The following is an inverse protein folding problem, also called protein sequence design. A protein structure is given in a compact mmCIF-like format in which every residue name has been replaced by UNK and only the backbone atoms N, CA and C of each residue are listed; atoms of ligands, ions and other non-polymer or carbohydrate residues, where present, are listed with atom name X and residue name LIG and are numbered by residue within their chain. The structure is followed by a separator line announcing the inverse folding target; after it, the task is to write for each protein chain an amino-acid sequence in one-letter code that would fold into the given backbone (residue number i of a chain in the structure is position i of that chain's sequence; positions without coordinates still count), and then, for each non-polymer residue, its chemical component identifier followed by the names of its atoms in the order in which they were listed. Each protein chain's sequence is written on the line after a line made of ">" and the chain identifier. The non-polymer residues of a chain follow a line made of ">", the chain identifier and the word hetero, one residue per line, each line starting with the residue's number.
data_IF_654937552560
#
_entry.id   IF_654937552560
#
_cell.length_a   1.000
_cell.length_b   1.000
_cell.length_c   1.000
_cell.angle_alpha   90.00
_cell.angle_beta   90.00
_cell.angle_gamma   90.00
#
_symmetry.space_group_name_H-M   'P 1'
#
loop_
_entity.id
_entity.type
_entity.pdbx_description
1 polymer ?
#
# COMPACT_ATOMS: atom_id res chain seq x y z
N UNK A 1 -52.85 20.35 -10.38
CA UNK A 1 -52.12 20.09 -11.31
C UNK A 1 -50.94 18.93 -10.79
N UNK A 2 -51.30 18.61 -10.03
CA UNK A 2 -50.67 16.89 -10.41
C UNK A 2 -51.45 15.62 -10.77
N UNK A 3 -52.86 15.84 -10.94
CA UNK A 3 -53.92 15.24 -11.36
C UNK A 3 -53.76 14.68 -12.67
N UNK A 4 -52.95 15.22 -13.49
CA UNK A 4 -52.23 15.02 -15.12
C UNK A 4 -51.32 13.35 -15.01
N UNK A 5 -50.61 13.23 -14.20
CA UNK A 5 -50.29 12.22 -14.37
C UNK A 5 -50.72 11.09 -12.76
N UNK A 6 -51.03 11.28 -11.74
CA UNK A 6 -51.31 10.83 -11.03
C UNK A 6 -51.52 9.11 -10.58
N UNK A 7 -51.75 8.48 -12.00
CA UNK A 7 -52.20 6.99 -12.04
C UNK A 7 -51.19 6.19 -13.43
N UNK A 8 -50.49 7.63 -13.86
CA UNK A 8 -50.35 7.36 -15.17
C UNK A 8 -48.48 6.75 -15.28
N UNK A 9 -47.55 6.82 -14.42
CA UNK A 9 -46.75 6.27 -14.36
C UNK A 9 -46.31 4.95 -13.50
N UNK A 10 -45.79 4.34 -14.65
CA UNK A 10 -45.30 2.30 -14.24
C UNK A 10 -44.30 2.55 -15.04
N UNK A 11 -43.91 1.15 -14.43
CA UNK A 11 -42.64 0.30 -15.62
C UNK A 11 -43.48 -1.23 -15.98
N UNK A 12 -43.32 -1.26 -17.43
CA UNK A 12 -43.91 -2.04 -18.13
C UNK A 12 -42.72 -2.99 -18.42
N UNK A 13 -42.84 -4.39 -17.28
CA UNK A 13 -42.45 -5.31 -17.18
C UNK A 13 -42.96 -6.55 -18.42
N UNK A 14 -42.43 -7.22 -19.52
CA UNK A 14 -42.30 -7.93 -19.94
C UNK A 14 -41.80 -9.57 -19.29
N UNK A 15 -43.00 -10.23 -19.07
CA UNK A 15 -42.67 -11.57 -18.05
C UNK A 15 -42.53 -12.54 -19.43
N UNK A 16 -41.76 -13.77 -18.35
CA UNK A 16 -41.83 -14.50 -19.62
C UNK A 16 -42.54 -15.99 -19.76
N UNK A 17 -43.81 -15.47 -19.64
CA UNK A 17 -45.12 -16.36 -20.11
C UNK A 17 -45.70 -15.59 -20.84
N UNK A 18 -44.71 -14.23 -22.09
CA UNK A 18 -45.62 -13.73 -22.56
C UNK A 18 -46.43 -12.44 -21.97
N UNK A 19 -47.08 -12.54 -20.47
CA UNK A 19 -47.50 -11.12 -19.96
C UNK A 19 -46.87 -9.84 -19.69
N UNK A 20 -47.30 -8.96 -19.63
CA UNK A 20 -47.08 -7.68 -19.33
C UNK A 20 -47.29 -7.48 -17.60
N UNK A 21 -46.54 -7.07 -16.66
CA UNK A 21 -46.17 -6.40 -15.44
C UNK A 21 -46.24 -5.41 -15.34
N UNK A 22 -47.41 -4.45 -15.43
CA UNK A 22 -47.50 -2.87 -15.00
C UNK A 22 -47.04 -2.47 -13.67
N UNK A 23 -45.78 -1.90 -12.93
CA UNK A 23 -44.99 -1.74 -11.86
C UNK A 23 -45.66 -0.48 -11.93
N UNK A 24 -46.50 -0.17 -11.14
CA UNK A 24 -46.67 1.31 -9.97
C UNK A 24 -45.75 2.44 -9.80
N UNK A 25 -45.46 3.55 -10.37
CA UNK A 25 -44.32 4.51 -9.63
C UNK A 25 -45.33 5.64 -9.27
N UNK A 26 -45.49 5.96 -7.47
CA UNK A 26 -46.29 7.27 -7.07
C UNK A 26 -45.47 7.74 -7.24
N UNK A 27 -45.54 9.05 -7.98
CA UNK A 27 -44.99 10.22 -8.12
C UNK A 27 -45.13 11.08 -6.67
N UNK A 28 -43.91 11.76 -6.57
CA UNK A 28 -43.90 12.64 -5.64
C UNK A 28 -44.32 14.43 -5.86
N UNK A 29 -44.97 14.93 -5.15
CA UNK A 29 -45.64 16.01 -5.42
C UNK A 29 -44.80 17.19 -5.40
N UNK A 30 -44.43 17.46 -4.33
CA UNK A 30 -43.31 18.40 -4.07
C UNK A 30 -42.11 18.09 -5.11
N UNK A 31 -42.17 17.11 -6.02
CA UNK A 31 -40.35 17.14 -6.84
C UNK A 31 -41.49 17.44 -7.79
N UNK A 32 -42.27 17.13 -8.64
CA UNK A 32 -42.98 17.59 -9.99
C UNK A 32 -42.89 18.63 -10.21
N UNK A 33 -42.37 18.65 -11.43
CA UNK A 33 -41.92 19.91 -12.84
C UNK A 33 -42.38 19.59 -13.86
N UNK A 34 -43.70 20.40 -14.00
CA UNK A 34 -44.80 20.22 -15.09
C UNK A 34 -44.11 19.84 -16.52
N UNK A 35 -44.18 19.22 -17.76
CA UNK A 35 -43.72 18.94 -18.57
C UNK A 35 -42.33 19.15 -18.83
N UNK A 36 -41.43 18.95 -18.04
CA UNK A 36 -39.86 18.55 -17.34
C UNK A 36 -39.61 17.17 -16.59
N UNK A 37 -40.07 17.19 -15.62
CA UNK A 37 -39.21 16.48 -14.76
C UNK A 37 -40.76 15.67 -13.55
N UNK A 38 -40.60 14.24 -13.39
CA UNK A 38 -41.31 13.76 -12.79
C UNK A 38 -40.18 12.75 -11.39
N UNK A 39 -39.87 12.88 -10.47
CA UNK A 39 -39.78 12.00 -9.46
C UNK A 39 -40.61 10.85 -8.86
N UNK A 40 -40.69 10.28 -8.59
CA UNK A 40 -41.45 8.59 -8.25
C UNK A 40 -40.75 7.93 -7.49
N UNK A 41 -41.75 7.13 -6.47
CA UNK A 41 -41.36 6.04 -5.44
C UNK A 41 -41.86 4.66 -6.40
N UNK A 42 -41.20 3.61 -6.41
CA UNK A 42 -41.22 2.19 -7.11
C UNK A 42 -40.95 1.38 -5.91
N UNK A 43 -42.37 0.57 -6.11
CA UNK A 43 -42.22 -0.62 -5.33
C UNK A 43 -42.14 -2.18 -5.72
N UNK A 44 -41.06 -2.89 -5.29
CA UNK A 44 -40.75 -4.32 -6.10
C UNK A 44 -42.39 -5.09 -5.78
N UNK A 45 -42.89 -5.72 -6.89
CA UNK A 45 -43.80 -6.74 -6.64
C UNK A 45 -43.47 -7.66 -5.66
N UNK A 46 -44.33 -8.41 -4.86
CA UNK A 46 -43.82 -9.33 -4.60
C UNK A 46 -43.48 -10.68 -4.66
N UNK A 47 -44.22 -10.89 -6.16
CA UNK A 47 -44.39 -12.03 -6.40
C UNK A 47 -42.56 -12.10 -8.15
N UNK A 48 -42.23 -11.44 -7.84
CA UNK A 48 -41.27 -11.46 -8.83
C UNK A 48 -40.21 -11.84 -8.24
N UNK A 49 -39.14 -12.82 -8.41
CA UNK A 49 -38.45 -13.84 -8.21
C UNK A 49 -37.02 -13.69 -8.97
N UNK A 50 -37.38 -12.76 -10.38
CA UNK A 50 -36.00 -12.90 -11.22
C UNK A 50 -35.86 -11.57 -11.59
N UNK A 51 -34.84 -11.37 -12.08
CA UNK A 51 -34.25 -9.93 -12.41
C UNK A 51 -35.07 -9.60 -14.10
N UNK A 52 -36.21 -8.99 -13.83
CA UNK A 52 -36.69 -8.18 -15.11
C UNK A 52 -36.71 -6.73 -15.33
N UNK A 53 -36.81 -6.62 -16.66
CA UNK A 53 -36.14 -4.82 -16.91
C UNK A 53 -37.65 -4.83 -18.23
N UNK A 54 -37.92 -3.54 -18.29
CA UNK A 54 -39.35 -2.75 -19.21
C UNK A 54 -38.80 -1.34 -19.32
N UNK A 55 -39.57 -0.87 -19.72
CA UNK A 55 -39.30 0.81 -20.34
C UNK A 55 -40.57 1.39 -19.03
N UNK A 56 -39.74 2.28 -19.18
CA UNK A 56 -40.64 3.28 -18.19
C UNK A 56 -41.84 3.99 -19.43
N UNK A 57 -42.89 3.73 -18.43
CA UNK A 57 -44.41 4.52 -19.12
C UNK A 57 -44.50 5.70 -18.53
N UNK A 58 -45.10 6.50 -19.38
CA UNK A 58 -45.31 7.97 -18.41
C UNK A 58 -46.69 8.10 -19.58
N UNK A 59 -47.97 8.18 -18.81
CA UNK A 59 -49.82 8.13 -19.16
C UNK A 59 -49.48 9.58 -18.62
N UNK A 60 -49.89 10.57 -19.73
CA UNK A 60 -50.68 11.86 -19.74
C UNK A 60 -52.19 11.88 -20.09
N UNK A 61 -53.36 12.60 -18.73
CA UNK A 61 -54.61 12.34 -19.32
C UNK A 61 -55.21 10.79 -19.91
N UNK A 62 -54.24 9.80 -19.55
CA UNK A 62 -55.02 8.65 -20.17
C UNK A 62 -54.86 8.34 -21.63
N UNK A 63 -54.49 9.43 -22.28
CA UNK A 63 -54.36 9.57 -24.25
C UNK A 63 -53.40 9.59 -24.25
N UNK A 64 -51.80 10.27 -23.74
CA UNK A 64 -50.82 10.36 -24.24
C UNK A 64 -49.68 9.83 -23.51
N UNK A 65 -49.39 8.54 -24.54
CA UNK A 65 -48.03 8.01 -23.51
C UNK A 65 -46.80 7.69 -23.94
N UNK A 66 -45.68 7.66 -23.26
CA UNK A 66 -44.15 7.70 -23.66
C UNK A 66 -43.90 6.48 -23.33
N UNK A 67 -42.48 6.15 -23.91
CA UNK A 67 -41.92 5.37 -23.28
C UNK A 67 -40.41 5.96 -23.44
N UNK A 68 -39.76 5.30 -22.35
CA UNK A 68 -38.35 5.10 -22.19
C UNK A 68 -37.32 4.40 -23.64
N UNK A 69 -36.61 5.26 -23.61
CA UNK A 69 -35.41 4.53 -24.83
C UNK A 69 -34.43 3.63 -23.55
N UNK A 70 -34.30 3.65 -22.56
CA UNK A 70 -34.09 2.71 -21.87
C UNK A 70 -34.52 2.05 -20.91
N UNK A 71 -34.15 0.74 -20.34
CA UNK A 71 -34.73 -0.06 -19.61
C UNK A 71 -34.52 0.16 -18.12
N UNK A 72 -35.87 -0.28 -17.63
CA UNK A 72 -35.65 -0.05 -16.27
C UNK A 72 -35.45 -1.16 -15.79
N UNK A 73 -34.23 -1.95 -14.47
CA UNK A 73 -34.08 -3.45 -14.27
C UNK A 73 -34.14 -3.20 -13.06
N UNK A 74 -35.07 -4.13 -12.36
CA UNK A 74 -35.47 -4.73 -10.88
C UNK A 74 -34.12 -5.74 -10.98
N UNK A 75 -33.27 -5.59 -9.88
CA UNK A 75 -31.69 -6.53 -9.84
C UNK A 75 -32.30 -6.90 -8.06
N UNK A 76 -31.46 -7.66 -7.61
CA UNK A 76 -31.39 -8.28 -6.04
C UNK A 76 -30.25 -7.81 -6.23
N UNK A 77 -29.48 -6.96 -5.38
CA UNK A 77 -28.01 -6.70 -4.90
C UNK A 77 -27.48 -7.87 -3.90
N UNK A 78 -26.83 -8.21 -4.55
CA UNK A 78 -25.45 -9.21 -3.43
C UNK A 78 -24.25 -8.81 -3.21
N UNK A 79 -24.34 -9.50 -1.89
CA UNK A 79 -23.03 -9.09 -0.72
C UNK A 79 -22.13 -10.38 -1.37
N UNK A 80 -20.90 -10.25 -1.30
CA UNK A 80 -19.94 -11.31 -1.46
C UNK A 80 -18.75 -11.22 -0.24
N UNK A 81 -18.07 -9.99 0.06
CA UNK A 81 -17.06 -10.03 0.51
C UNK A 81 -17.31 -8.49 1.50
N UNK A 82 -16.51 -8.51 2.75
CA UNK A 82 -16.07 -7.24 3.31
C UNK A 82 -14.51 -7.59 3.31
N UNK A 83 -13.62 -6.12 3.33
CA UNK A 83 -12.43 -6.13 3.78
C UNK A 83 -12.27 -4.76 3.86
N UNK A 84 -11.27 -4.41 5.42
CA UNK A 84 -11.19 -5.74 6.22
C UNK A 84 -12.59 -5.71 7.47
N UNK A 85 -12.24 -7.11 7.92
CA UNK A 85 -13.20 -7.62 8.59
C UNK A 85 -13.16 -6.92 10.43
N UNK A 86 -12.08 -6.90 10.68
CA UNK A 86 -11.75 -5.65 11.90
C UNK A 86 -11.41 -4.64 11.64
N UNK A 87 -11.50 -3.65 12.76
CA UNK A 87 -10.70 -2.49 12.66
C UNK A 87 -11.05 -2.10 14.43
N UNK A 88 -10.39 -0.83 14.29
CA UNK A 88 -10.30 0.00 16.08
C UNK A 88 -11.81 0.39 16.38
N UNK A 89 -12.17 0.24 18.06
CA UNK A 89 -13.39 0.88 18.37
C UNK A 89 -13.11 2.51 17.76
N UNK A 90 -12.86 3.46 18.16
CA UNK A 90 -12.57 4.40 17.39
C UNK A 90 -13.23 5.02 16.19
N UNK A 91 -13.44 3.90 15.25
CA UNK A 91 -13.64 3.67 13.88
C UNK A 91 -12.67 4.09 12.87
N UNK A 92 -13.00 4.80 12.03
CA UNK A 92 -12.06 5.41 10.92
C UNK A 92 -11.41 4.44 9.79
N UNK A 93 -12.14 3.19 9.60
CA UNK A 93 -11.92 2.11 9.36
C UNK A 93 -12.76 2.33 7.56
N UNK A 94 -11.84 2.55 6.73
CA UNK A 94 -12.70 2.21 5.18
C UNK A 94 -12.81 0.88 4.99
N UNK A 95 -14.12 0.17 5.04
CA UNK A 95 -14.21 -1.19 4.65
C UNK A 95 -14.98 -1.29 3.05
N UNK A 96 -14.14 -1.89 2.24
CA UNK A 96 -14.68 -2.32 0.88
C UNK A 96 -15.73 -3.54 1.13
N UNK A 97 -16.81 -3.45 0.86
CA UNK A 97 -18.21 -4.22 0.51
C UNK A 97 -18.01 -4.75 -0.98
N UNK A 98 -17.86 -6.06 -1.20
CA UNK A 98 -17.34 -6.05 -2.70
C UNK A 98 -19.26 -7.39 -3.21
N UNK A 99 -19.32 -7.47 -4.68
CA UNK A 99 -20.63 -8.05 -4.74
C UNK A 99 -21.13 -7.80 -5.85
N UNK A 100 -22.55 -7.61 -6.26
CA UNK A 100 -23.29 -7.46 -7.56
C UNK A 100 -24.27 -6.62 -7.39
N UNK A 101 -24.63 -5.62 -8.46
CA UNK A 101 -25.79 -4.57 -8.16
C UNK A 101 -25.76 -3.38 -7.07
N UNK A 102 -24.48 -3.19 -6.90
CA UNK A 102 -24.81 -2.39 -5.17
C UNK A 102 -24.68 -1.15 -5.64
N UNK A 103 -24.69 -0.58 -6.99
CA UNK A 103 -25.25 0.69 -7.74
C UNK A 103 -26.74 1.15 -7.59
N UNK A 104 -27.19 -0.15 -6.84
CA UNK A 104 -28.73 -0.18 -7.09
C UNK A 104 -29.83 0.66 -6.17
N UNK A 105 -30.90 1.21 -6.73
CA UNK A 105 -31.59 2.08 -6.10
C UNK A 105 -30.97 3.50 -5.65
N UNK A 106 -31.67 4.86 -5.24
CA UNK A 106 -31.13 5.97 -5.29
C UNK A 106 -29.97 6.31 -4.00
N UNK A 107 -30.63 5.56 -3.05
CA UNK A 107 -29.93 5.62 -1.88
C UNK A 107 -29.22 4.11 -1.12
N UNK A 108 -28.23 4.51 -0.56
CA UNK A 108 -27.67 3.35 0.02
C UNK A 108 -26.91 3.45 1.53
N UNK A 109 -27.76 2.82 2.84
CA UNK A 109 -26.92 3.53 3.60
C UNK A 109 -26.67 1.88 4.02
N UNK A 110 -25.04 2.27 4.63
CA UNK A 110 -24.33 1.08 5.93
C UNK A 110 -24.45 1.58 6.78
N UNK A 111 -24.51 -0.21 8.26
CA UNK A 111 -24.12 0.08 9.22
C UNK A 111 -23.72 -1.15 9.95
N UNK A 112 -22.53 -0.67 11.00
CA UNK A 112 -21.86 -1.85 11.98
C UNK A 112 -22.84 -1.99 12.62
N UNK A 113 -23.28 -3.47 13.53
CA UNK A 113 -24.07 -3.18 14.72
C UNK A 113 -24.94 -2.05 15.15
N UNK A 114 -25.73 -1.18 14.22
CA UNK A 114 -26.20 -0.31 14.00
C UNK A 114 -25.65 0.67 14.12
N UNK A 115 -24.58 1.39 14.65
CA UNK A 115 -23.71 2.00 14.06
C UNK A 115 -23.48 2.54 12.81
N UNK A 116 -23.60 4.02 12.40
CA UNK A 116 -23.41 4.52 10.52
C UNK A 116 -21.87 4.05 10.25
N UNK A 117 -21.91 3.30 8.72
CA UNK A 117 -20.87 3.55 8.42
C UNK A 117 -20.86 4.51 6.95
N UNK A 118 -20.18 5.76 7.14
CA UNK A 118 -20.49 6.64 5.73
C UNK A 118 -20.05 6.13 4.47
N UNK A 119 -20.64 6.28 3.43
CA UNK A 119 -20.62 6.05 2.33
C UNK A 119 -19.59 6.87 1.61
N UNK A 120 -18.31 6.09 1.09
CA UNK A 120 -17.85 7.62 0.12
C UNK A 120 -17.54 7.14 -1.06
N UNK A 121 -17.42 5.27 -1.23
CA UNK A 121 -17.61 5.25 -2.80
C UNK A 121 -18.81 4.52 -3.15
N UNK A 122 -19.30 4.47 -4.05
CA UNK A 122 -20.69 3.85 -4.76
C UNK A 122 -20.20 3.26 -6.35
N UNK A 123 -20.17 1.32 -6.61
CA UNK A 123 -20.64 1.19 -7.67
C UNK A 123 -21.08 -0.27 -7.77
N UNK A 124 -20.97 -0.63 -9.39
CA UNK A 124 -21.44 -1.81 -9.23
C UNK A 124 -21.29 -2.76 -8.98
N UNK A 125 -20.03 -3.00 -8.48
CA UNK A 125 -19.45 -4.14 -7.72
C UNK A 125 -18.82 -4.14 -6.51
N UNK A 126 -18.97 -2.84 -6.62
CA UNK A 126 -18.16 -2.29 -4.97
C UNK A 126 -19.10 -1.12 -4.43
N UNK A 127 -18.74 -1.09 -2.91
CA UNK A 127 -19.46 0.21 -1.85
C UNK A 127 -17.87 0.26 -1.01
N UNK A 128 -17.79 1.16 -0.95
CA UNK A 128 -16.75 1.79 -0.09
C UNK A 128 -17.48 2.63 1.47
N UNK A 129 -17.05 1.95 2.31
CA UNK A 129 -17.97 3.16 3.35
C UNK A 129 -16.79 3.19 4.70
N UNK A 130 -16.51 4.19 5.39
CA UNK A 130 -15.90 4.42 6.91
C UNK A 130 -16.82 4.68 7.99
N UNK A 131 -16.07 3.42 8.84
CA UNK A 131 -16.38 3.53 10.08
C UNK A 131 -16.77 4.33 11.17
N UNK A 132 -17.71 4.54 11.86
CA UNK A 132 -18.24 5.56 13.04
C UNK A 132 -17.27 4.96 14.36
N UNK A 133 -17.15 5.69 15.62
CA UNK A 133 -17.12 5.04 16.51
C UNK A 133 -18.21 4.20 16.89
N UNK A 134 -17.21 3.10 17.48
CA UNK A 134 -18.59 1.92 18.27
C UNK A 134 -18.49 2.18 19.54
N UNK A 135 -19.67 1.53 20.29
CA UNK A 135 -19.56 1.63 21.93
C UNK A 135 -19.21 1.31 22.77
N UNK A 136 -18.97 -0.61 22.10
CA UNK A 136 -18.41 -1.61 22.45
C UNK A 136 -17.47 -2.30 21.75
N UNK A 137 -16.76 -2.65 22.11
CA UNK A 137 -15.80 -3.77 21.38
C UNK A 137 -16.26 -4.92 20.97
N UNK A 138 -16.46 -5.66 19.87
CA UNK A 138 -17.04 -7.34 19.54
C UNK A 138 -17.06 -7.01 18.35
N UNK A 139 -17.83 -8.38 17.81
CA UNK A 139 -17.98 -8.49 16.52
C UNK A 139 -19.83 -8.00 16.39
N UNK A 140 -19.91 -7.46 15.05
CA UNK A 140 -20.99 -7.03 14.99
C UNK A 140 -21.50 -7.12 13.44
N UNK A 141 -22.58 -7.23 13.14
CA UNK A 141 -23.15 -7.54 11.86
C UNK A 141 -23.09 -6.55 10.69
N UNK A 142 -22.60 -6.33 9.72
CA UNK A 142 -22.78 -5.39 8.97
C UNK A 142 -23.86 -5.36 8.02
N UNK A 143 -24.93 -4.32 8.16
CA UNK A 143 -26.33 -4.07 7.08
C UNK A 143 -26.18 -2.87 6.34
N UNK A 144 -26.23 -3.56 4.68
CA UNK A 144 -26.57 -2.48 3.91
C UNK A 144 -27.81 -2.50 3.18
N UNK A 145 -28.66 -0.95 3.68
CA UNK A 145 -29.80 -1.10 3.14
C UNK A 145 -30.04 -0.43 1.46
N UNK A 146 -30.98 -0.49 0.76
CA UNK A 146 -30.72 0.20 -0.42
C UNK A 146 -32.58 0.76 -0.44
N UNK A 147 -32.40 2.06 -0.65
CA UNK A 147 -33.96 3.04 -0.23
C UNK A 147 -34.08 2.37 0.72
N UNK A 148 -36.01 1.61 0.55
CA UNK A 148 -36.42 1.14 1.37
C UNK A 148 -36.69 -0.64 1.83
N UNK A 149 -35.35 -0.87 0.69
CA UNK A 149 -35.05 -2.64 0.97
C UNK A 149 -34.21 -2.79 1.86
N UNK A 150 -34.59 -2.93 3.02
CA UNK A 150 -33.99 -3.46 3.97
C UNK A 150 -33.34 -4.87 3.49
N UNK A 151 -32.06 -5.31 3.29
CA UNK A 151 -31.80 -6.37 2.98
C UNK A 151 -30.58 -6.22 3.93
N UNK A 152 -31.09 -7.51 4.89
CA UNK A 152 -30.31 -8.09 5.87
C UNK A 152 -29.40 -9.08 5.64
N UNK A 153 -28.54 -8.86 4.90
CA UNK A 153 -28.12 -9.95 4.38
C UNK A 153 -26.78 -10.44 4.98
N UNK A 154 -27.26 -11.52 5.56
CA UNK A 154 -27.12 -11.75 7.05
C UNK A 154 -25.88 -12.58 7.48
N UNK A 155 -24.82 -12.64 6.98
CA UNK A 155 -23.49 -13.20 7.29
C UNK A 155 -22.09 -12.44 7.46
N UNK A 156 -22.44 -11.34 6.64
CA UNK A 156 -20.86 -10.34 7.28
C UNK A 156 -20.94 -9.59 8.75
N UNK A 157 -19.63 -9.77 9.02
CA UNK A 157 -19.96 -9.77 10.59
C UNK A 157 -18.39 -8.74 10.13
N UNK A 158 -18.57 -7.73 11.25
CA UNK A 158 -16.81 -6.70 11.00
C UNK A 158 -16.97 -7.09 13.12
N UNK A 159 -15.26 -6.58 13.08
CA UNK A 159 -15.39 -6.84 14.48
C UNK A 159 -14.11 -5.75 14.77
N UNK A 160 -14.79 -4.80 15.81
CA UNK A 160 -14.99 -3.38 16.55
C UNK A 160 -13.08 -4.48 17.17
N UNK A 161 -12.30 -3.55 17.69
CA UNK A 161 -11.44 -4.24 18.57
C UNK A 161 -10.61 -3.29 19.11
N UNK A 162 -10.23 -3.29 20.47
CA UNK A 162 -9.44 -2.03 21.25
C UNK A 162 -8.83 -1.33 20.32
N UNK A 163 -8.58 0.03 20.43
CA UNK A 163 -7.47 0.77 19.73
C UNK A 163 -6.45 0.51 20.33
N UNK A 164 -5.30 0.80 18.58
CA UNK A 164 -4.01 0.53 18.71
C UNK A 164 -3.16 1.57 20.42
N UNK A 165 -2.29 1.18 20.88
CA UNK A 165 -1.26 2.14 21.57
C UNK A 165 -0.11 1.73 20.98
N UNK A 166 0.45 2.99 20.82
CA UNK A 166 2.23 3.42 20.76
C UNK A 166 2.63 3.21 22.14
N UNK A 167 3.58 2.29 22.46
CA UNK A 167 4.46 2.67 23.10
C UNK A 167 5.67 2.88 23.23
N UNK A 168 6.94 2.94 21.81
CA UNK A 168 7.36 3.72 21.85
C UNK A 168 7.85 3.36 19.87
N UNK A 169 8.46 4.65 19.71
CA UNK A 169 8.89 4.82 18.25
C UNK A 169 10.71 4.85 18.17
N UNK A 170 10.88 4.49 17.68
CA UNK A 170 12.59 3.75 17.18
C UNK A 170 13.22 3.72 16.02
N UNK A 171 14.73 4.23 16.06
CA UNK A 171 15.10 4.46 14.30
C UNK A 171 14.92 2.80 14.77
N UNK A 172 15.95 1.96 13.55
CA UNK A 172 15.97 0.38 13.23
C UNK A 172 16.99 0.07 14.41
N UNK A 173 18.04 1.16 14.65
CA UNK A 173 18.66 0.84 16.23
C UNK A 173 17.86 1.35 17.84
N UNK A 174 17.73 0.35 18.67
CA UNK A 174 17.00 0.09 19.33
C UNK A 174 17.37 1.09 20.65
N UNK A 175 16.32 1.83 21.31
CA UNK A 175 16.67 2.76 22.12
C UNK A 175 17.48 4.31 21.42
N UNK A 176 17.08 4.11 20.28
CA UNK A 176 17.76 5.61 19.62
C UNK A 176 16.41 6.21 19.16
N UNK A 177 16.49 7.58 19.07
CA UNK A 177 14.90 8.42 18.83
C UNK A 177 14.59 8.23 17.15
N UNK A 178 13.70 8.34 16.97
CA UNK A 178 12.82 7.71 15.79
C UNK A 178 13.49 8.73 14.76
N UNK A 179 14.12 8.65 13.29
CA UNK A 179 14.83 9.87 12.73
C UNK A 179 14.76 9.47 11.25
N UNK A 180 14.96 10.17 10.03
CA UNK A 180 14.37 10.22 9.09
C UNK A 180 15.56 11.42 8.11
N UNK A 181 15.59 11.43 6.70
CA UNK A 181 16.26 12.49 5.82
C UNK A 181 15.03 13.05 4.38
N UNK A 182 15.47 14.14 4.33
CA UNK A 182 14.69 14.74 3.38
C UNK A 182 13.85 13.61 2.49
N UNK A 183 14.94 13.02 1.60
CA UNK A 183 14.31 11.58 0.88
C UNK A 183 13.61 10.89 1.21
N UNK A 184 13.44 10.68 2.60
CA UNK A 184 12.89 9.51 3.33
C UNK A 184 13.26 7.58 2.73
N UNK A 185 12.72 6.90 3.43
CA UNK A 185 12.61 5.46 3.14
C UNK A 185 13.61 4.97 4.24
N UNK A 186 14.36 5.68 5.35
CA UNK A 186 14.90 5.05 6.56
C UNK A 186 13.39 3.76 7.56
N UNK A 187 14.36 3.34 8.19
CA UNK A 187 13.39 2.12 8.99
C UNK A 187 13.21 2.79 9.83
N UNK A 188 12.06 2.98 10.29
CA UNK A 188 11.48 3.18 11.86
C UNK A 188 10.23 2.03 12.53
N UNK A 189 11.23 1.55 13.75
CA UNK A 189 10.29 0.70 14.19
C UNK A 189 9.43 1.40 15.18
N UNK A 190 7.81 0.80 15.57
CA UNK A 190 7.06 1.20 16.24
C UNK A 190 6.41 0.04 17.12
N UNK A 191 7.03 0.29 18.38
CA UNK A 191 6.45 -0.76 19.06
C UNK A 191 4.61 -0.06 20.18
N UNK A 192 4.36 -1.55 20.56
CA UNK A 192 2.54 -0.93 20.93
C UNK A 192 2.16 -1.91 21.17
N UNK A 193 0.38 -1.86 21.25
CA UNK A 193 -0.45 -2.93 21.01
C UNK A 193 -1.26 -2.94 20.14
N UNK A 194 -2.39 -3.86 19.81
CA UNK A 194 -3.14 -3.84 18.44
C UNK A 194 -2.56 -3.35 17.41
N UNK A 195 -1.18 -3.43 16.87
CA UNK A 195 -0.85 -2.07 15.96
C UNK A 195 -1.46 -2.73 14.62
N UNK A 196 -1.62 -4.22 14.09
CA UNK A 196 -2.51 -5.08 13.31
C UNK A 196 -3.75 -4.83 13.29
N UNK A 197 -4.39 -3.97 13.77
CA UNK A 197 -5.94 -3.85 13.78
C UNK A 197 -5.99 -2.95 12.54
N UNK A 198 -5.39 -1.50 12.18
CA UNK A 198 -4.99 -0.83 11.60
C UNK A 198 -5.03 -1.24 10.10
N UNK A 199 -5.49 -1.10 8.81
CA UNK A 199 -5.41 -2.06 7.71
C UNK A 199 -3.82 -1.11 6.71
N UNK A 200 -4.27 0.39 7.07
CA UNK A 200 -3.03 1.11 6.25
C UNK A 200 -2.68 2.17 7.33
N UNK A 201 -2.18 1.86 8.20
CA UNK A 201 -0.89 2.81 8.95
C UNK A 201 -0.19 3.72 8.41
N UNK A 202 0.37 4.72 8.83
CA UNK A 202 1.46 5.46 8.31
C UNK A 202 1.98 6.54 9.32
N UNK A 203 2.84 6.72 9.31
CA UNK A 203 3.98 7.21 9.59
C UNK A 203 4.01 8.44 9.18
N UNK A 204 3.45 9.53 10.25
CA UNK A 204 3.98 11.14 9.99
C UNK A 204 4.93 12.08 10.28
N UNK A 205 5.53 12.71 9.71
CA UNK A 205 6.23 14.04 10.42
C UNK A 205 4.97 15.40 10.10
N UNK A 206 5.08 16.76 10.85
CA UNK A 206 4.59 17.74 10.72
C UNK A 206 5.72 18.50 10.25
N UNK A 207 5.76 18.85 9.19
CA UNK A 207 6.66 20.26 8.43
C UNK A 207 5.84 21.22 7.95
N UNK A 208 5.76 23.08 8.43
CA UNK A 208 4.99 24.08 8.12
C UNK A 208 3.19 23.50 7.98
N UNK A 209 3.18 23.26 8.90
CA UNK A 209 1.64 22.43 9.41
C UNK A 209 1.06 21.69 8.14
N UNK A 210 2.03 21.08 7.60
CA UNK A 210 1.50 19.85 6.78
C UNK A 210 2.21 18.14 7.24
N UNK A 211 1.39 17.27 6.69
CA UNK A 211 1.52 16.13 7.42
C UNK A 211 2.19 15.16 6.30
N UNK A 212 3.75 14.60 6.30
CA UNK A 212 4.15 13.88 5.53
C UNK A 212 3.99 12.63 6.25
N UNK A 213 3.39 11.70 4.80
CA UNK A 213 3.27 10.69 5.11
C UNK A 213 4.45 9.42 4.48
N UNK A 214 5.14 8.47 5.46
CA UNK A 214 5.54 7.27 5.58
C UNK A 214 4.89 5.87 5.58
N UNK A 215 5.08 4.54 4.54
CA UNK A 215 4.27 3.66 4.32
C UNK A 215 4.39 2.72 5.88
N UNK A 216 3.78 2.08 6.39
CA UNK A 216 3.92 1.47 7.28
C UNK A 216 3.11 -0.19 7.23
N UNK A 217 3.78 -1.16 7.83
CA UNK A 217 3.44 -2.96 7.32
C UNK A 217 3.46 -3.44 8.84
N UNK A 218 2.47 -3.78 9.41
CA UNK A 218 2.24 -4.77 10.79
C UNK A 218 2.90 -5.91 10.90
N UNK A 219 3.56 -6.22 11.54
CA UNK A 219 4.63 -7.38 11.56
C UNK A 219 3.64 -7.77 12.28
N UNK A 220 3.41 -7.64 13.74
CA UNK A 220 2.54 -8.50 14.52
C UNK A 220 1.97 -7.28 15.49
N UNK A 221 0.92 -8.08 16.49
CA UNK A 221 -0.04 -6.90 16.78
C UNK A 221 0.70 -6.05 17.85
N UNK A 222 2.09 -6.53 18.30
CA UNK A 222 2.97 -5.38 18.94
C UNK A 222 3.97 -4.50 17.91
N UNK A 223 4.25 -5.23 16.90
CA UNK A 223 4.96 -4.44 16.15
C UNK A 223 4.98 -3.90 14.64
N UNK A 224 5.24 -3.02 14.68
CA UNK A 224 5.02 -1.83 13.49
C UNK A 224 6.16 -1.53 12.40
N UNK A 225 6.16 -1.97 11.58
CA UNK A 225 7.66 -1.78 10.55
C UNK A 225 7.29 -0.05 9.57
N UNK A 226 7.60 1.22 9.63
CA UNK A 226 7.46 2.19 9.14
C UNK A 226 8.62 2.32 8.48
N UNK A 227 8.55 3.50 7.22
CA UNK A 227 9.32 4.31 6.65
C UNK A 227 9.27 5.32 6.51
N UNK A 228 10.22 5.86 6.87
CA UNK A 228 10.37 7.65 6.86
C UNK A 228 9.77 8.59 5.98
N UNK A 229 8.85 9.46 6.00
CA UNK A 229 7.90 10.00 5.16
C UNK A 229 9.19 11.03 4.07
N UNK A 230 9.08 11.19 2.86
CA UNK A 230 9.67 12.02 1.79
C UNK A 230 8.81 13.63 2.53
N UNK A 231 10.27 14.35 2.24
CA UNK A 231 9.79 15.87 2.87
C UNK A 231 10.75 17.02 1.62
N UNK A 232 10.27 17.40 1.03
CA UNK A 232 10.92 18.61 0.47
C UNK A 232 12.10 19.69 1.44
N UNK A 233 13.14 19.28 0.40
CA UNK A 233 14.28 20.20 1.11
C UNK A 233 14.46 21.35 1.48
N UNK A 234 13.52 22.16 0.44
CA UNK A 234 13.05 23.72 0.23
C UNK A 234 12.67 24.20 1.94
N UNK A 235 11.22 23.10 2.34
CA UNK A 235 10.32 23.27 3.36
C UNK A 235 11.44 22.99 4.15
N UNK A 236 12.89 22.52 4.71
CA UNK A 236 13.18 22.34 5.82
C UNK A 236 14.67 23.14 6.33
N UNK A 237 14.18 23.60 7.21
CA UNK A 237 15.46 24.87 7.87
C UNK A 237 16.60 23.79 8.79
N UNK A 238 17.46 23.48 8.29
CA UNK A 238 18.37 22.54 9.19
C UNK A 238 19.34 23.45 9.63
N UNK A 239 20.09 24.10 10.80
CA UNK A 239 21.06 24.73 11.46
C UNK A 239 22.09 24.67 10.87
N UNK A 240 22.95 25.55 11.30
CA UNK A 240 24.04 25.47 10.53
C UNK A 240 25.13 24.49 10.62
N UNK A 241 25.02 24.03 11.64
CA UNK A 241 26.10 22.71 12.20
C UNK A 241 25.41 21.86 11.74
N UNK A 242 25.49 20.74 11.08
CA UNK A 242 25.20 19.61 10.33
C UNK A 242 25.30 18.36 11.36
N UNK A 243 25.41 18.90 12.32
CA UNK A 243 25.51 17.29 14.31
C UNK A 243 24.01 17.61 14.59
N UNK A 244 23.51 19.01 14.21
CA UNK A 244 22.01 19.12 15.34
C UNK A 244 21.51 19.06 14.21
N UNK A 245 20.27 18.06 14.31
CA UNK A 245 19.21 17.71 13.67
C UNK A 245 17.61 18.37 13.99
N UNK A 246 17.02 18.58 12.97
CA UNK A 246 15.91 19.31 12.70
C UNK A 246 14.80 18.58 13.77
N UNK A 247 14.39 19.03 14.45
CA UNK A 247 13.23 18.12 15.54
C UNK A 247 11.95 18.31 14.84
N UNK A 248 11.43 16.93 14.52
CA UNK A 248 9.99 17.84 13.91
C UNK A 248 8.90 16.91 14.85
N UNK A 249 7.61 17.41 15.20
CA UNK A 249 6.78 16.89 15.13
C UNK A 249 6.39 15.63 14.19
N UNK A 250 5.55 14.38 14.99
CA UNK A 250 5.22 13.05 14.31
C UNK A 250 4.14 12.46 15.45
N UNK A 251 3.45 11.14 14.48
CA UNK A 251 2.89 10.40 14.68
C UNK A 251 2.52 9.72 13.65
N UNK A 252 1.46 8.30 14.17
CA UNK A 252 1.40 7.49 13.72
C UNK A 252 -0.34 7.26 13.15
N UNK A 253 -0.65 7.62 11.64
CA UNK A 253 -2.01 7.32 11.69
C UNK A 253 -2.21 6.17 12.02
N UNK A 254 -3.76 6.26 12.44
CA UNK A 254 -4.49 4.45 13.20
C UNK A 254 -5.52 4.79 12.84
N UNK A 255 -6.08 4.97 11.85
CA UNK A 255 -7.66 5.42 11.29
C UNK A 255 -8.17 6.74 12.61
N UNK A 256 -9.30 6.90 12.93
CA UNK A 256 -9.55 7.76 14.44
C UNK A 256 -9.15 7.61 15.08
N UNK A 257 -8.07 7.08 15.69
CA UNK A 257 -8.13 6.65 17.21
C UNK A 257 -6.14 7.28 16.86
N UNK A 258 -6.91 8.41 18.36
CA UNK A 258 -5.98 9.38 18.91
C UNK A 258 -4.51 8.84 19.48
N UNK A 259 -4.63 8.13 19.65
CA UNK A 259 -3.25 7.14 20.80
C UNK A 259 -1.52 7.30 19.77
N UNK A 260 -1.80 7.38 18.28
CA UNK A 260 -0.82 7.62 17.23
C UNK A 260 -0.72 9.01 17.30
N UNK A 261 -1.40 10.40 17.46
CA UNK A 261 -1.66 11.24 17.17
C UNK A 261 -0.67 12.68 17.54
N UNK A 262 0.28 13.29 17.20
CA UNK A 262 1.30 13.83 18.00
C UNK A 262 1.55 13.57 18.90
N UNK A 263 2.63 12.53 18.90
CA UNK A 263 3.34 11.79 20.24
C UNK A 263 4.26 12.66 20.97
N UNK A 264 5.23 13.71 20.02
CA UNK A 264 5.52 14.80 21.15
C UNK A 264 4.78 15.30 22.24
N UNK A 265 3.84 16.38 21.31
CA UNK A 265 2.91 17.27 22.14
C UNK A 265 2.49 16.70 23.30
N UNK A 266 1.30 15.85 22.91
CA UNK A 266 0.66 14.67 23.40
C UNK A 266 1.01 13.71 24.62
N UNK A 267 2.24 12.88 24.12
CA UNK A 267 2.55 11.79 25.16
C UNK A 267 4.24 12.64 25.10
N UNK A 268 4.85 13.31 25.08
CA UNK A 268 6.45 13.34 25.52
C UNK A 268 7.37 12.42 25.22
N UNK A 269 6.90 11.82 23.82
CA UNK A 269 7.84 11.17 22.86
C UNK A 269 9.26 12.27 22.62
N UNK A 270 10.34 11.51 22.41
CA UNK A 270 11.44 12.53 21.55
C UNK A 270 10.92 13.05 20.20
N UNK A 271 11.44 14.23 19.86
CA UNK A 271 10.92 14.50 18.67
C UNK A 271 11.70 13.53 17.51
N UNK A 272 11.09 13.78 16.36
CA UNK A 272 12.01 13.07 15.01
C UNK A 272 12.90 13.68 14.50
N UNK A 273 13.90 13.27 14.38
CA UNK A 273 15.05 13.83 14.13
C UNK A 273 15.02 13.67 12.80
N UNK A 274 15.29 14.77 12.11
CA UNK A 274 15.52 14.75 10.34
C UNK A 274 16.77 15.47 10.25
N UNK A 275 17.75 14.36 9.81
CA UNK A 275 18.92 14.83 9.24
C UNK A 275 19.43 14.94 7.54
N UNK A 276 20.58 15.63 7.20
CA UNK A 276 20.19 16.28 6.05
C UNK A 276 21.01 14.97 5.16
N UNK A 277 20.56 14.38 4.38
CA UNK A 277 20.72 13.59 3.08
C UNK A 277 22.25 12.98 3.27
N UNK A 278 22.68 11.74 3.62
CA UNK A 278 23.85 11.41 3.04
C UNK A 278 24.17 11.52 1.67
N UNK A 279 25.72 11.79 1.28
CA UNK A 279 26.39 12.05 -0.12
C UNK A 279 27.64 10.97 -0.06
N UNK A 280 28.07 9.65 -1.02
CA UNK A 280 28.54 8.93 -1.40
C UNK A 280 29.07 9.34 -2.31
N UNK A 281 30.38 9.41 -2.28
CA UNK A 281 31.71 9.75 -3.36
C UNK A 281 32.00 8.57 -4.42
N UNK A 282 31.64 8.94 -5.80
CA UNK A 282 32.72 7.84 -6.67
C UNK A 282 34.00 7.46 -6.25
N UNK A 283 34.56 6.65 -6.77
CA UNK A 283 35.66 5.99 -7.15
C UNK A 283 36.45 7.44 -7.20
N UNK A 284 37.64 7.64 -6.75
CA UNK A 284 38.94 8.67 -7.33
C UNK A 284 39.59 8.42 -8.32
N UNK A 285 39.43 6.86 -8.41
CA UNK A 285 40.66 6.26 -9.62
C UNK A 285 39.62 6.58 -11.24
N UNK A 286 40.85 6.17 -12.23
CA UNK A 286 40.56 7.49 -13.23
C UNK A 286 39.57 5.90 -13.82
N UNK A 287 38.13 6.65 -14.70
CA UNK A 287 37.35 5.38 -14.95
C UNK A 287 36.06 5.13 -14.01
N UNK A 288 36.63 5.75 -13.01
CA UNK A 288 36.19 4.84 -11.67
C UNK A 288 36.04 3.07 -11.20
N UNK A 289 37.08 3.43 -11.28
CA UNK A 289 37.56 2.10 -11.45
C UNK A 289 38.25 1.56 -10.46
N UNK A 290 38.07 0.90 -9.19
CA UNK A 290 38.28 0.18 -7.78
C UNK A 290 39.47 -0.78 -8.50
N UNK A 291 40.79 -1.31 -7.89
CA UNK A 291 41.57 -2.66 -7.83
C UNK A 291 40.78 -2.90 -6.52
N UNK A 292 40.57 -4.22 -6.32
CA UNK A 292 40.24 -4.82 -5.39
C UNK A 292 41.36 -5.86 -4.92
N UNK A 293 41.63 -5.35 -3.77
CA UNK A 293 43.68 -5.50 -3.54
C UNK A 293 43.50 -6.29 -1.91
N UNK A 294 42.49 -6.01 -1.24
CA UNK A 294 42.43 -5.91 0.31
C UNK A 294 41.31 -6.77 0.59
N UNK A 295 40.93 -7.29 1.78
CA UNK A 295 39.99 -7.82 2.58
C UNK A 295 38.62 -6.68 2.32
N UNK A 296 38.33 -5.66 2.83
CA UNK A 296 37.99 -4.61 2.86
C UNK A 296 37.85 -3.43 1.79
N UNK A 297 36.38 -2.78 1.42
CA UNK A 297 35.94 -2.12 0.58
C UNK A 297 35.84 -0.50 1.91
N UNK A 298 36.77 0.25 1.39
CA UNK A 298 36.25 1.43 1.77
C UNK A 298 35.17 2.48 0.66
N UNK A 299 34.21 3.13 0.99
CA UNK A 299 33.59 3.97 0.31
C UNK A 299 33.78 5.71 1.16
N UNK A 300 34.24 6.53 0.37
CA UNK A 300 33.95 7.80 1.04
C UNK A 300 32.91 8.64 0.72
N UNK A 301 32.33 9.31 1.79
CA UNK A 301 30.95 10.36 1.64
C UNK A 301 30.97 11.20 2.32
N UNK A 302 30.27 11.86 2.87
CA UNK A 302 29.35 12.96 4.11
C UNK A 302 28.29 12.88 4.36
N UNK A 303 27.97 13.02 5.95
CA UNK A 303 26.94 13.06 6.81
C UNK A 303 26.40 11.08 6.67
N UNK A 304 27.12 10.86 6.68
CA UNK A 304 26.85 9.01 6.58
C UNK A 304 26.06 8.40 7.71
N UNK A 305 26.63 8.18 8.46
CA UNK A 305 26.22 7.53 10.04
C UNK A 305 25.03 8.89 10.99
N UNK A 306 25.23 9.51 9.95
CA UNK A 306 24.05 10.73 11.13
C UNK A 306 22.76 10.50 10.25
N UNK A 307 23.11 10.58 9.19
CA UNK A 307 21.50 10.37 7.95
C UNK A 307 21.22 9.07 8.11
N UNK A 308 21.72 7.87 8.45
CA UNK A 308 21.40 6.72 8.11
C UNK A 308 21.85 5.40 9.45
N UNK A 309 21.59 4.36 9.53
CA UNK A 309 21.99 3.55 10.12
C UNK A 309 22.71 2.33 9.63
N UNK A 310 23.48 1.09 10.57
CA UNK A 310 24.18 0.38 9.28
C UNK A 310 23.00 -0.82 9.01
N UNK A 311 21.83 -0.61 9.36
CA UNK A 311 20.84 -1.63 8.95
C UNK A 311 19.92 -0.96 7.81
N UNK A 312 20.04 0.33 7.77
CA UNK A 312 19.24 1.10 6.77
C UNK A 312 20.43 1.07 5.21
N UNK A 313 21.48 0.78 5.28
CA UNK A 313 22.62 0.55 4.01
C UNK A 313 22.58 -0.82 3.53
N UNK A 314 22.77 -0.77 2.39
CA UNK A 314 23.03 -1.96 1.32
C UNK A 314 23.87 -1.51 0.42
N UNK A 315 25.01 -2.38 0.46
CA UNK A 315 26.10 -2.31 -0.97
C UNK A 315 25.79 -3.35 -1.63
N UNK A 316 25.81 -3.19 -2.91
CA UNK A 316 25.68 -3.84 -3.71
C UNK A 316 27.09 -4.09 -4.68
N UNK A 317 27.51 -5.33 -4.75
CA UNK A 317 29.02 -5.20 -5.93
C UNK A 317 28.24 -6.11 -6.99
N UNK A 318 27.53 -5.65 -8.67
CA UNK A 318 27.04 -6.03 -9.31
C UNK A 318 25.96 -6.89 -8.94
N UNK A 319 25.96 -9.00 -9.12
CA UNK A 319 24.96 -9.39 -8.41
C UNK A 319 25.15 -9.82 -6.92
N UNK A 320 26.22 -9.32 -6.31
CA UNK A 320 26.47 -9.95 -4.91
C UNK A 320 26.37 -8.83 -3.86
N UNK A 321 26.57 -9.13 -2.60
CA UNK A 321 26.52 -8.00 -1.79
C UNK A 321 27.40 -7.84 -0.78
N UNK A 322 27.81 -6.75 -0.69
CA UNK A 322 28.94 -6.46 0.35
C UNK A 322 28.68 -6.20 1.29
N UNK A 323 28.60 -7.01 2.54
CA UNK A 323 28.63 -6.86 3.71
C UNK A 323 29.15 -5.86 4.64
N UNK A 324 28.52 -4.49 4.76
CA UNK A 324 28.85 -3.71 5.60
C UNK A 324 29.55 -3.59 6.97
N UNK A 325 30.45 -3.31 7.30
CA UNK A 325 31.42 -3.60 8.66
C UNK A 325 31.50 -3.02 9.55
N UNK A 326 31.60 -1.29 9.10
CA UNK A 326 31.79 -0.02 10.19
C UNK A 326 30.76 1.07 8.65
N UNK A 327 30.35 2.22 9.36
CA UNK A 327 29.66 3.33 8.99
C UNK A 327 30.20 4.84 9.77
N UNK A 328 31.07 5.53 9.21
CA UNK A 328 31.50 6.45 10.05
C UNK A 328 30.88 7.54 9.83
N UNK A 329 31.24 8.56 10.03
CA UNK A 329 30.28 10.10 9.63
C UNK A 329 30.73 10.02 8.17
N UNK A 330 32.13 9.98 7.37
CA UNK A 330 32.86 9.83 6.21
C UNK A 330 33.21 9.09 5.18
N UNK A 331 33.29 7.77 6.09
CA UNK A 331 33.13 6.35 5.15
C UNK A 331 32.60 5.47 5.78
N UNK A 332 32.26 4.74 4.44
CA UNK A 332 31.77 3.41 5.14
C UNK A 332 32.64 2.11 4.72
N UNK A 333 33.06 0.76 5.24
CA UNK A 333 33.50 0.50 4.52
C UNK A 333 32.74 -1.45 4.92
N UNK A 334 32.81 -1.86 4.03
CA UNK A 334 32.30 -3.13 3.96
C UNK A 334 33.19 -4.28 3.16
N UNK A 335 33.06 -5.64 3.20
CA UNK A 335 33.65 -6.92 2.64
C UNK A 335 32.68 -7.18 1.59
N UNK A 336 33.61 -6.98 0.64
CA UNK A 336 32.67 -7.93 -0.61
C UNK A 336 32.96 -9.32 -0.68
N UNK A 337 32.37 -10.07 -1.76
CA UNK A 337 32.46 -11.59 -2.13
C UNK A 337 34.35 -11.47 -2.56
N UNK A 338 34.29 -13.25 -2.11
CA UNK A 338 35.77 -13.13 -2.75
C UNK A 338 35.73 -13.65 -3.84
N UNK A 339 34.93 -13.98 -4.84
CA UNK A 339 35.13 -14.28 -6.24
C UNK A 339 34.25 -13.26 -6.75
N UNK A 340 34.49 -12.51 -8.18
CA UNK A 340 34.05 -11.64 -8.62
C UNK A 340 32.43 -12.02 -9.01
N UNK A 341 32.03 -11.25 -8.34
CA UNK A 341 30.14 -11.55 -8.97
C UNK A 341 30.20 -10.87 -10.43
N UNK A 342 28.94 -11.67 -11.10
CA UNK A 342 28.61 -11.01 -12.45
C UNK A 342 28.44 -9.57 -12.27
N UNK A 343 28.89 -8.88 -13.29
CA UNK A 343 27.91 -7.34 -13.19
C UNK A 343 26.84 -7.11 -13.93
N UNK A 344 26.01 -6.78 -14.21
CA UNK A 344 24.57 -6.54 -14.67
C UNK A 344 24.54 -5.65 -15.76
N UNK A 345 23.60 -5.92 -16.61
CA UNK A 345 23.59 -5.62 -18.33
C UNK A 345 22.29 -4.14 -18.00
N UNK A 346 22.45 -3.64 -19.04
CA UNK A 346 21.21 -2.25 -18.93
C UNK A 346 19.73 -3.19 -18.75
N UNK A 347 19.70 -4.55 -18.89
CA UNK A 347 18.26 -5.00 -18.52
C UNK A 347 18.14 -5.61 -17.12
N UNK A 348 19.52 -5.68 -16.48
CA UNK A 348 19.65 -5.74 -15.01
C UNK A 348 19.79 -7.52 -15.01
N UNK A 349 20.28 -7.91 -15.97
CA UNK A 349 20.32 -9.25 -15.89
C UNK A 349 22.14 -9.70 -15.51
N UNK A 350 22.38 -10.92 -15.38
CA UNK A 350 23.77 -10.89 -14.51
C UNK A 350 24.63 -11.51 -16.30
N UNK A 351 25.79 -10.40 -16.51
CA UNK A 351 26.54 -10.12 -17.10
C UNK A 351 27.68 -10.73 -16.59
N UNK A 352 28.40 -11.86 -16.76
CA UNK A 352 30.12 -12.14 -16.58
C UNK A 352 30.84 -11.47 -17.23
N UNK A 353 31.19 -10.60 -18.58
CA UNK A 353 31.64 -9.54 -19.37
C UNK A 353 32.19 -8.69 -18.88
N UNK A 354 31.15 -8.01 -18.06
CA UNK A 354 31.35 -6.75 -17.52
C UNK A 354 31.62 -6.79 -16.15
N UNK A 355 32.47 -5.88 -15.36
CA UNK A 355 32.92 -5.55 -14.30
C UNK A 355 31.61 -5.26 -13.58
N UNK A 356 31.50 -5.31 -12.10
CA UNK A 356 30.70 -5.26 -11.37
C UNK A 356 30.48 -4.07 -10.68
N UNK A 357 29.37 -3.53 -10.64
CA UNK A 357 29.14 -1.90 -10.62
C UNK A 357 28.75 -2.27 -8.99
N UNK A 358 29.84 -1.11 -8.59
CA UNK A 358 29.11 -0.94 -6.60
C UNK A 358 28.45 0.54 -6.81
N UNK A 359 27.06 -0.02 -5.97
CA UNK A 359 25.92 0.52 -5.90
C UNK A 359 25.37 0.86 -4.40
N UNK A 360 25.45 1.87 -3.49
CA UNK A 360 25.08 1.88 -2.26
C UNK A 360 23.47 2.37 -2.45
N UNK A 361 23.05 2.02 -1.26
CA UNK A 361 21.58 1.90 -1.07
C UNK A 361 21.14 2.32 0.24
N UNK A 362 20.43 3.48 0.18
CA UNK A 362 20.58 4.25 1.38
C UNK A 362 18.90 3.81 1.47
N UNK A 363 18.10 3.36 3.01
CA UNK A 363 16.53 3.15 2.73
C UNK A 363 16.17 2.20 1.48
N UNK A 364 14.91 2.91 1.11
CA UNK A 364 13.96 2.63 -0.28
C UNK A 364 14.13 3.37 -1.02
N UNK A 365 14.74 4.20 -0.91
CA UNK A 365 14.81 5.70 -1.67
C UNK A 365 15.80 6.08 -2.67
N UNK A 366 16.88 6.36 -1.81
CA UNK A 366 18.25 7.04 -2.15
C UNK A 366 19.31 5.49 -2.63
N UNK A 367 19.71 5.56 -4.33
CA UNK A 367 20.98 5.01 -4.42
C UNK A 367 22.07 5.86 -5.15
N UNK A 368 23.34 5.29 -5.12
CA UNK A 368 24.43 6.14 -5.56
C UNK A 368 25.22 4.86 -6.51
N UNK A 369 25.69 5.59 -7.17
CA UNK A 369 26.88 4.68 -8.35
C UNK A 369 28.23 5.40 -7.86
N UNK A 370 28.53 4.64 -7.13
CA UNK A 370 29.66 4.59 -6.76
C UNK A 370 31.36 4.48 -7.96
N UNK A 371 30.76 3.28 -9.13
CA UNK A 371 31.88 2.75 -9.76
C UNK A 371 31.83 1.34 -10.01
N UNK A 372 33.05 0.68 -10.56
CA UNK A 372 33.39 -0.73 -10.89
C UNK A 372 34.46 -0.92 -10.06
N UNK A 373 34.50 -2.19 -9.67
CA UNK A 373 35.13 -3.13 -8.98
C UNK A 373 35.79 -4.37 -9.91
N UNK A 374 37.24 -4.41 -9.44
CA UNK A 374 38.19 -5.22 -10.33
C UNK A 374 39.03 -6.21 -9.58
N UNK A 375 39.08 -7.86 -9.38
CA UNK A 375 39.28 -9.15 -8.74
C UNK A 375 40.40 -9.14 -9.91
N UNK A 376 41.29 -8.70 -10.66
CA UNK A 376 42.34 -8.74 -11.55
C UNK A 376 43.63 -9.12 -10.70
N UNK A 377 43.72 -9.41 -9.21
CA UNK A 377 44.88 -9.54 -8.64
C UNK A 377 44.36 -10.65 -7.20
N UNK A 378 43.13 -11.23 -6.91
CA UNK A 378 42.91 -12.27 -6.12
C UNK A 378 44.07 -13.65 -6.48
N UNK A 379 45.32 -13.54 -6.26
CA UNK A 379 46.21 -14.14 -6.70
C UNK A 379 45.66 -15.91 -6.75
N UNK A 380 45.66 -16.17 -7.26
CA UNK A 380 45.58 -17.79 -8.10
C UNK A 380 46.76 -18.06 -8.22
N UNK A 381 47.39 -18.97 -7.12
CA UNK A 381 48.87 -19.85 -7.40
C UNK A 381 48.61 -20.42 -8.53
N UNK A 382 48.73 -19.69 -10.36
CA UNK A 382 49.24 -20.52 -11.30
C UNK A 382 50.24 -21.69 -10.89
N UNK A 383 49.82 -22.67 -10.45
CA UNK A 383 50.98 -23.90 -10.22
C UNK A 383 51.05 -23.87 -11.78
N UNK A 384 52.70 -23.44 -12.06
CA UNK A 384 53.21 -23.87 -13.31
C UNK A 384 53.77 -24.94 -13.11
N UNK A 385 53.18 -26.18 -13.38
CA UNK A 385 54.07 -27.41 -13.24
C UNK A 385 54.62 -27.52 -14.29
N UNK A 386 55.88 -26.60 -14.82
CA UNK A 386 56.74 -27.43 -15.32
C UNK A 386 57.48 -28.40 -14.97
N UNK A 387 57.92 -29.46 -15.64
CA UNK A 387 58.70 -30.39 -15.39
C UNK A 387 58.17 -31.82 -14.87
N UNK A 388 58.31 -32.76 -15.96
CA UNK A 388 58.72 -34.63 -16.18
C UNK A 388 58.30 -34.99 -17.02
N UNK A 389 59.20 -35.46 -17.63
CA UNK A 389 59.39 -37.03 -17.93
C UNK A 389 58.40 -37.52 -19.56
N UNK A 390 59.49 -37.51 -19.99
CA UNK A 390 59.50 -38.20 -21.48
C UNK A 390 59.08 -39.76 -21.04
N UNK A 391 57.93 -40.15 -21.31
CA UNK A 391 57.75 -41.80 -21.53
C UNK A 391 56.89 -42.18 -22.51
N UNK A 392 57.66 -41.92 -23.35
CA UNK A 392 56.54 -43.16 -24.83
C UNK A 392 55.77 -44.60 -24.08
N UNK A 393 54.78 -44.71 -24.14
CA UNK A 393 54.40 -45.93 -24.79
C UNK A 393 53.07 -46.29 -25.64
N UNK A 394 52.63 -46.35 -26.79
CA UNK A 394 51.56 -46.95 -27.86
C UNK A 394 49.91 -46.55 -27.57
N UNK A 395 49.40 -46.34 -28.55
CA UNK A 395 47.93 -46.62 -28.88
C UNK A 395 48.07 -47.58 -29.40
N UNK A 396 46.84 -48.25 -29.06
CA UNK A 396 45.90 -49.07 -29.62
C UNK A 396 44.69 -49.77 -29.30
N UNK A 397 43.77 -49.53 -29.42
CA UNK A 397 42.40 -50.03 -29.18
C UNK A 397 41.35 -50.29 -28.30
N UNK A 398 39.91 -49.26 -28.51
CA UNK A 398 38.85 -49.64 -27.55
C UNK A 398 38.12 -50.56 -29.05
N UNK A 399 37.71 -51.82 -28.46
CA UNK A 399 36.66 -52.32 -28.92
C UNK A 399 36.16 -53.68 -27.99
N UNK A 400 34.78 -53.51 -27.94
CA UNK A 400 34.02 -54.69 -27.38
C UNK A 400 33.50 -55.01 -25.93
N UNK A 401 32.37 -54.52 -25.34
CA UNK A 401 31.40 -54.93 -24.71
C UNK A 401 31.57 -56.49 -24.38
N UNK A 402 31.12 -56.99 -23.27
CA UNK A 402 30.14 -57.98 -22.59
C UNK A 402 30.48 -57.67 -21.22
N UNK A 403 29.53 -57.78 -20.39
CA UNK A 403 27.79 -58.52 -19.97
C UNK A 403 28.67 -60.22 -19.31
N UNK A 404 28.93 -59.77 -17.53
CA UNK A 404 28.16 -60.39 -16.90
C UNK A 404 27.89 -59.92 -15.70
#
# INVERSE_FOLDING_TARGET
>A
MFEDIEQGVHISLEMVNGSSLDVPCVPYQELYLRGSRIVCRIQRPENMTLATSGPVVVSVQDQFKARSKQKYTFVDPTIVSITPDKGPKSGGTDIEIRGAFLNTGSRAEISVGGVPCHLTKRQDVSLTCRTSQAPIVGQERLVVKFDDGRRELGEYMFTFVEDPVIDSVESAIAGTPARGIPSGGLTVNVKGRNLDVVREPALYVTVESQRHYGKCVPESPQHLKCRSPVVSKENLHFEEDPAIPLELEYGVRMDAAESGQNLVANRGFKPFQMFRDPLYLPFSEDGHVKEFKSDYLTIAGDNLHRASEFDDVVVRVGTGLCNVTSLSRTQLTCRPPKEQPAGLDESGNPDTTQLPVVVVEVGDRLSFVIGKLNYTNLGIPVTTDTDAGAHNITSRNVTDLNVE
#
